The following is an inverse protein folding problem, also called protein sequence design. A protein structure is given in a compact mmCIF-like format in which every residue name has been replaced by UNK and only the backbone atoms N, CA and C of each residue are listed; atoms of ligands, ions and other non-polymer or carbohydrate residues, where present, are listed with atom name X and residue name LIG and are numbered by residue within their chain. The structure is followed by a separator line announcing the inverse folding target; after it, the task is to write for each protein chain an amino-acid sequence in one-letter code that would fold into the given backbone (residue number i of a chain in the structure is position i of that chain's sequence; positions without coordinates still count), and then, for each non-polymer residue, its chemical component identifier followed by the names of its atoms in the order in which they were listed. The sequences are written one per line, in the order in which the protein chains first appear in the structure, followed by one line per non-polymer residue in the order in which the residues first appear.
data_IF_507013602906
#
_entry.id   IF_507013602906
#
_cell.length_a   1.000
_cell.length_b   1.000
_cell.length_c   1.000
_cell.angle_alpha   90.00
_cell.angle_beta   90.00
_cell.angle_gamma   90.00
#
_symmetry.space_group_name_H-M   'P 1'
#
loop_
_entity.id
_entity.type
_entity.pdbx_description
1 polymer ?
#
# COMPACT_ATOMS: atom_id res chain seq x y z
N UNK A 1 2.95 17.25 -1.15
CA UNK A 1 4.49 17.64 -1.29
C UNK A 1 5.93 17.02 -1.08
N UNK A 2 5.12 17.62 0.71
CA UNK A 2 5.77 17.08 1.92
C UNK A 2 6.02 15.32 1.92
N UNK A 3 4.69 14.76 1.79
CA UNK A 3 4.76 13.75 1.86
C UNK A 3 5.88 12.88 0.57
N UNK A 4 5.32 13.32 -0.84
CA UNK A 4 6.12 12.91 -1.69
C UNK A 4 7.54 13.06 -1.55
N UNK A 5 8.32 14.12 -1.36
CA UNK A 5 9.32 14.54 -0.53
C UNK A 5 9.95 13.75 0.44
N UNK A 6 9.33 13.17 1.13
CA UNK A 6 10.01 12.24 2.23
C UNK A 6 9.95 10.57 1.36
N UNK A 7 9.06 10.29 0.83
CA UNK A 7 8.60 9.27 0.34
C UNK A 7 10.28 9.34 -0.74
N UNK A 8 10.88 10.28 -1.67
CA UNK A 8 12.15 10.28 -2.75
C UNK A 8 12.96 10.38 -1.68
N UNK A 9 13.01 10.60 -0.69
CA UNK A 9 14.03 10.50 0.28
C UNK A 9 14.42 9.22 0.96
N UNK A 10 13.30 8.54 1.19
CA UNK A 10 13.55 7.32 1.63
C UNK A 10 13.76 6.15 0.66
N UNK A 11 13.39 6.52 -0.96
CA UNK A 11 13.69 5.71 -1.90
C UNK A 11 15.10 5.63 -1.94
N UNK A 12 15.45 6.92 -2.36
CA UNK A 12 17.43 7.37 -1.76
C UNK A 12 17.70 6.17 -1.16
N UNK A 13 17.41 6.81 0.21
CA UNK A 13 17.73 5.64 1.35
C UNK A 13 17.80 3.98 1.19
N UNK A 14 16.81 3.70 0.58
CA UNK A 14 16.61 1.86 0.23
C UNK A 14 17.46 2.08 -0.77
N UNK A 15 17.93 2.79 -1.95
CA UNK A 15 18.94 2.10 -3.38
C UNK A 15 20.17 2.72 -2.99
N UNK A 16 20.86 2.98 -1.96
CA UNK A 16 21.96 3.58 -0.78
C UNK A 16 22.14 2.41 0.39
N UNK A 17 20.94 1.90 0.61
CA UNK A 17 21.22 0.77 1.43
C UNK A 17 21.79 -0.68 1.40
N UNK A 18 22.88 -1.05 1.80
CA UNK A 18 23.19 -2.45 1.69
C UNK A 18 21.95 -3.82 1.41
N UNK A 19 22.06 -4.61 0.50
CA UNK A 19 21.51 -6.03 0.30
C UNK A 19 21.33 -6.64 1.17
N UNK A 20 20.11 -7.40 2.12
CA UNK A 20 19.77 -8.23 2.84
C UNK A 20 20.01 -9.35 2.57
N UNK A 21 20.36 -10.61 3.14
CA UNK A 21 20.71 -11.80 2.45
C UNK A 21 19.59 -12.23 1.57
N UNK A 22 18.59 -11.58 0.91
CA UNK A 22 17.42 -12.06 -0.04
C UNK A 22 17.78 -10.93 -1.21
N UNK A 23 18.83 -10.20 -1.18
CA UNK A 23 19.04 -9.24 -1.90
C UNK A 23 17.78 -8.07 -1.86
N UNK A 24 17.29 -8.05 -0.67
CA UNK A 24 16.44 -7.02 -0.39
C UNK A 24 16.49 -5.84 0.53
N UNK A 25 16.44 -4.30 -0.50
CA UNK A 25 16.92 -3.47 0.54
C UNK A 25 16.11 -2.62 1.19
N UNK A 26 16.31 -2.14 2.30
CA UNK A 26 15.29 -1.41 3.06
C UNK A 26 15.84 -0.22 3.95
N UNK A 27 15.44 0.98 4.48
CA UNK A 27 15.63 1.80 4.77
C UNK A 27 15.59 2.19 6.37
N UNK A 28 14.54 0.97 6.79
CA UNK A 28 13.86 0.91 8.28
C UNK A 28 14.05 -0.60 9.06
N UNK A 29 14.86 -0.57 8.07
CA UNK A 29 14.75 -2.86 8.36
C UNK A 29 13.80 -3.49 8.38
N UNK A 30 12.59 -2.82 7.77
CA UNK A 30 11.25 -3.74 7.05
C UNK A 30 10.61 -3.50 5.67
N UNK A 31 11.33 -3.73 4.38
CA UNK A 31 11.15 -3.50 3.36
C UNK A 31 9.75 -3.54 2.95
N UNK A 32 8.62 -4.24 3.66
CA UNK A 32 7.38 -4.13 3.62
C UNK A 32 6.90 -2.77 3.80
N UNK A 33 7.21 -2.38 4.67
CA UNK A 33 6.83 -0.81 5.61
C UNK A 33 7.15 0.02 4.28
N UNK A 34 8.38 0.24 3.99
CA UNK A 34 9.37 1.26 2.86
C UNK A 34 8.06 1.21 1.81
N UNK A 35 8.07 -0.12 1.48
CA UNK A 35 7.78 -0.40 -0.09
C UNK A 35 6.08 0.24 -0.13
N UNK A 36 5.34 0.12 1.15
CA UNK A 36 3.82 1.07 1.14
C UNK A 36 3.80 1.99 1.27
N UNK A 37 5.01 2.57 1.45
CA UNK A 37 5.52 4.42 1.92
C UNK A 37 5.62 4.72 0.08
N UNK A 38 6.60 3.86 -0.16
CA UNK A 38 7.20 3.88 -1.77
C UNK A 38 5.89 4.23 -2.38
N UNK A 39 4.89 3.13 -2.62
CA UNK A 39 3.58 2.75 -3.94
C UNK A 39 2.79 4.43 -3.26
N UNK A 40 2.27 4.76 -1.85
CA UNK A 40 1.89 5.95 -1.77
C UNK A 40 2.55 6.81 -1.81
N UNK A 41 3.96 7.00 -2.23
CA UNK A 41 4.52 8.11 -2.95
C UNK A 41 4.15 7.97 -4.55
N UNK A 42 4.22 7.33 -5.06
CA UNK A 42 3.77 7.03 -6.47
C UNK A 42 2.38 7.63 -6.86
N UNK A 43 0.87 6.87 -5.79
CA UNK A 43 0.04 7.67 -5.92
C UNK A 43 -0.36 9.27 -5.72
N UNK A 44 0.81 9.69 -4.81
CA UNK A 44 0.70 11.21 -5.45
C UNK A 44 1.51 11.95 -6.13
N UNK A 45 2.86 11.10 -6.44
CA UNK A 45 3.14 11.77 -7.86
C UNK A 45 2.16 11.49 -9.19
N UNK A 46 1.48 10.69 -9.45
CA UNK A 46 1.08 10.32 -10.37
C UNK A 46 -0.44 11.70 -9.97
N UNK A 47 -1.18 11.53 -8.92
CA UNK A 47 -2.29 12.51 -9.02
C UNK A 47 -1.44 13.56 -9.05
N UNK A 48 0.39 14.40 -8.54
CA UNK A 48 -0.01 15.13 -9.31
C UNK A 48 0.68 15.65 -10.36
N UNK A 49 0.58 14.46 -11.21
CA UNK A 49 1.16 14.59 -12.74
C UNK A 49 -0.18 14.93 -13.73
N UNK A 50 -1.75 14.45 -13.10
CA UNK A 50 -2.71 14.60 -13.59
C UNK A 50 -3.54 15.80 -13.32
N UNK A 51 -3.30 16.22 -12.14
CA UNK A 51 -3.84 17.41 -11.71
C UNK A 51 -3.29 18.80 -10.96
N UNK A 52 -1.77 18.60 -10.63
CA UNK A 52 -0.57 19.26 -10.39
C UNK A 52 -0.80 20.51 -11.50
N UNK A 53 -0.08 21.69 -10.60
CA UNK A 53 0.92 23.01 -11.57
C UNK A 53 2.14 22.24 -12.68
N UNK A 54 2.34 22.98 -13.51
CA UNK A 54 3.74 22.44 -14.06
C UNK A 54 4.53 22.34 -13.38
N UNK A 55 5.27 22.88 -12.19
CA UNK A 55 5.89 22.76 -11.48
C UNK A 55 5.78 21.41 -10.75
N UNK A 56 4.40 21.28 -10.38
CA UNK A 56 4.33 20.04 -9.56
C UNK A 56 4.30 18.24 -10.43
N UNK A 57 4.19 19.01 -11.81
CA UNK A 57 4.68 17.91 -12.58
C UNK A 57 5.71 17.48 -13.08
N UNK A 58 6.60 18.40 -13.32
CA UNK A 58 7.93 18.48 -13.38
C UNK A 58 8.68 17.42 -12.07
N UNK A 59 8.10 18.01 -10.82
CA UNK A 59 8.66 17.41 -9.42
C UNK A 59 8.20 15.61 -9.50
N UNK A 60 6.85 15.54 -9.89
CA UNK A 60 6.41 13.86 -9.65
C UNK A 60 7.09 13.51 -10.92
N UNK A 61 7.42 13.58 -12.52
CA UNK A 61 7.89 12.97 -13.16
C UNK A 61 9.45 12.94 -12.89
N UNK A 62 10.38 13.95 -12.09
CA UNK A 62 11.59 13.84 -11.41
C UNK A 62 11.51 12.48 -10.33
N UNK A 63 10.62 12.63 -9.65
CA UNK A 63 10.30 11.41 -8.31
C UNK A 63 10.36 9.90 -8.93
N UNK A 64 9.53 9.86 -9.85
CA UNK A 64 8.90 8.37 -10.48
C UNK A 64 10.09 7.43 -11.15
N UNK A 65 11.29 7.88 -11.41
CA UNK A 65 12.31 7.06 -11.67
C UNK A 65 12.75 6.46 -10.42
N UNK A 66 12.90 7.26 -9.28
CA UNK A 66 13.35 6.97 -7.97
C UNK A 66 12.51 5.90 -7.07
N UNK A 67 10.60 6.10 -7.51
CA UNK A 67 10.26 5.94 -6.43
C UNK A 67 10.38 4.15 -6.77
N UNK A 68 10.39 4.12 -8.37
CA UNK A 68 10.16 3.03 -9.28
C UNK A 68 11.01 2.10 -9.02
N UNK A 69 12.30 2.12 -8.97
CA UNK A 69 13.62 1.86 -8.88
C UNK A 69 13.50 1.14 -7.47
N UNK A 70 13.12 2.00 -6.36
CA UNK A 70 13.51 1.65 -4.98
C UNK A 70 12.04 0.99 -4.52
N UNK A 71 11.22 0.86 -5.33
CA UNK A 71 10.08 -0.33 -4.63
C UNK A 71 10.55 -1.80 -5.24
N UNK A 72 10.88 -1.76 -6.46
CA UNK A 72 11.51 -2.92 -7.22
C UNK A 72 12.40 -3.23 -6.03
N UNK A 73 13.74 -2.56 -5.39
CA UNK A 73 14.28 -2.92 -5.02
C UNK A 73 14.05 -3.76 -3.43
N UNK A 74 12.83 -3.14 -3.02
CA UNK A 74 12.83 -3.51 -2.04
C UNK A 74 11.60 -4.57 -1.62
N UNK A 75 12.24 -5.70 -3.05
CA UNK A 75 11.38 -7.50 -3.10
C UNK A 75 10.08 -7.34 -2.83
N UNK A 76 9.48 -6.00 -2.56
CA UNK A 76 8.00 -6.34 -2.02
C UNK A 76 6.48 -6.46 -3.10
N UNK A 77 5.50 -7.92 -3.05
CA UNK A 77 4.87 -8.14 -3.58
C UNK A 77 4.05 -6.89 -3.60
N UNK A 78 3.93 -6.74 -2.31
CA UNK A 78 3.02 -5.94 -2.14
C UNK A 78 2.76 -4.32 -2.80
N UNK A 79 3.87 -4.23 -2.70
CA UNK A 79 4.50 -2.92 -3.60
C UNK A 79 3.91 -3.02 -5.55
N UNK A 80 4.18 -4.22 -5.79
CA UNK A 80 3.71 -4.60 -7.08
C UNK A 80 2.49 -4.31 -6.77
N UNK A 81 1.39 -5.14 -6.59
CA UNK A 81 0.45 -5.01 -6.61
C UNK A 81 -0.56 -3.66 -6.31
N UNK A 82 -0.28 -2.90 -5.74
CA UNK A 82 -0.33 -1.60 -5.09
C UNK A 82 0.02 -0.88 -6.13
N UNK A 83 1.16 -1.18 -6.79
CA UNK A 83 1.57 0.31 -8.08
C UNK A 83 0.60 -0.48 -9.44
N UNK A 84 0.40 -1.73 -9.60
CA UNK A 84 -0.92 -2.06 -10.51
C UNK A 84 -2.16 -2.13 -10.56
N UNK A 85 -3.00 -1.51 -9.21
CA UNK A 85 -3.97 -1.37 -9.38
C UNK A 85 -3.73 0.27 -9.16
N UNK A 86 -3.10 1.22 -8.83
CA UNK A 86 -2.67 2.40 -9.24
C UNK A 86 -3.12 3.26 -10.39
N UNK A 87 -2.51 2.14 -11.29
CA UNK A 87 -2.17 1.99 -13.09
C UNK A 87 -3.77 1.71 -13.53
N UNK A 88 -4.17 0.96 -12.63
CA UNK A 88 -5.89 0.86 -13.07
C UNK A 88 -6.88 1.22 -12.72
N UNK A 89 -6.45 2.55 -11.91
CA UNK A 89 -6.92 3.27 -11.58
C UNK A 89 -7.01 4.91 -12.25
N UNK A 90 -5.63 4.91 -12.51
CA UNK A 90 -5.33 5.89 -13.25
C UNK A 90 -5.69 6.01 -15.06
N UNK A 91 -5.61 4.66 -15.49
CA UNK A 91 -6.46 4.14 -16.99
C UNK A 91 -8.26 4.42 -16.77
N UNK A 92 -8.46 3.66 -15.78
CA UNK A 92 -10.05 4.25 -16.01
C UNK A 92 -10.10 5.98 -15.50
N UNK A 93 -10.15 6.76 -14.88
CA UNK A 93 -9.68 7.74 -14.94
C UNK A 93 -9.75 8.57 -16.17
N UNK A 94 -8.75 8.31 -16.88
CA UNK A 94 -8.52 8.55 -17.61
C UNK A 94 -9.21 8.27 -18.88
N UNK A 95 -9.75 7.28 -19.10
CA UNK A 95 -10.30 6.70 -19.96
C UNK A 95 -12.14 7.28 -19.67
N UNK A 96 -12.20 7.46 -18.79
CA UNK A 96 -13.78 7.89 -18.65
C UNK A 96 -13.74 9.68 -18.99
N UNK A 97 -12.76 10.51 -18.58
CA UNK A 97 -12.67 11.95 -18.72
C UNK A 97 -12.35 12.25 -20.32
N UNK A 98 -12.29 10.71 -21.70
CA UNK A 98 -11.60 10.87 -22.46
C UNK A 98 -10.29 11.78 -22.52
N UNK A 99 -9.39 11.52 -22.00
CA UNK A 99 -7.82 12.14 -21.85
C UNK A 99 -7.07 11.31 -22.49
N UNK A 100 -7.37 10.62 -23.56
CA UNK A 100 -6.06 10.10 -24.68
C UNK A 100 -4.82 10.78 -24.69
N UNK A 101 -4.40 12.13 -24.05
CA UNK A 101 -2.92 12.09 -23.98
C UNK A 101 -2.37 11.80 -22.91
N UNK A 102 -3.15 11.61 -21.64
CA UNK A 102 -3.11 11.02 -20.50
C UNK A 102 -2.78 9.50 -20.40
N UNK A 103 -3.19 8.97 -21.14
CA UNK A 103 -3.89 7.26 -21.54
C UNK A 103 -2.47 7.26 -22.37
N UNK A 104 -1.85 7.68 -22.96
CA UNK A 104 -0.39 7.88 -23.72
C UNK A 104 0.70 8.01 -22.50
N UNK A 105 0.54 8.79 -21.96
CA UNK A 105 1.55 9.09 -20.88
C UNK A 105 1.83 8.45 -19.47
N UNK A 106 0.43 7.19 -19.57
CA UNK A 106 0.86 6.08 -18.61
C UNK A 106 1.28 4.94 -19.58
N UNK A 107 0.83 4.69 -20.55
CA UNK A 107 1.16 3.99 -21.20
C UNK A 107 2.67 3.60 -21.60
N UNK A 108 3.44 5.22 -21.74
CA UNK A 108 4.27 5.01 -21.75
C UNK A 108 5.43 5.06 -20.83
N UNK A 109 4.54 5.33 -19.60
CA UNK A 109 5.15 5.28 -18.10
C UNK A 109 5.29 3.47 -17.77
N UNK A 110 4.72 2.86 -18.31
CA UNK A 110 4.58 1.76 -17.65
C UNK A 110 5.87 0.35 -18.87
N UNK A 111 5.83 1.51 -20.05
CA UNK A 111 7.07 0.97 -21.30
C UNK A 111 8.24 0.78 -20.58
N UNK A 112 8.37 2.73 -19.89
CA UNK A 112 9.26 3.25 -19.59
C UNK A 112 9.77 2.50 -18.45
N UNK A 113 8.35 2.19 -17.37
CA UNK A 113 8.94 0.90 -15.99
C UNK A 113 9.38 -0.69 -16.65
N UNK A 114 9.08 -0.99 -17.40
CA UNK A 114 9.07 -2.21 -18.12
C UNK A 114 10.88 -2.17 -18.26
N UNK A 115 11.42 -0.96 -19.56
CA UNK A 115 12.35 -1.03 -19.87
C UNK A 115 13.50 -0.67 -18.54
N UNK A 116 13.23 0.07 -17.49
CA UNK A 116 13.83 0.25 -16.54
C UNK A 116 14.42 -0.82 -15.84
N UNK A 117 12.86 -1.70 -15.74
CA UNK A 117 13.57 -2.97 -14.90
C UNK A 117 14.40 -3.80 -16.00
N UNK A 118 14.31 -3.97 -16.99
CA UNK A 118 14.99 -4.84 -17.63
C UNK A 118 16.59 -4.10 -17.45
N UNK A 119 16.48 -3.02 -18.06
CA UNK A 119 17.86 -2.47 -17.77
C UNK A 119 18.29 -2.51 -16.22
N UNK A 120 17.81 -3.08 -15.38
CA UNK A 120 18.14 -3.04 -14.02
C UNK A 120 19.27 -4.25 -13.57
N UNK A 121 20.41 -3.93 -12.92
CA UNK A 121 21.36 -4.75 -12.86
C UNK A 121 20.61 -5.94 -11.71
N UNK A 122 20.79 -7.13 -11.98
CA UNK A 122 20.30 -8.51 -11.57
C UNK A 122 20.22 -8.61 -9.96
N UNK A 123 21.56 -7.70 -9.50
CA UNK A 123 21.63 -7.68 -7.93
C UNK A 123 20.62 -6.64 -7.84
N UNK A 124 20.19 -5.85 -8.34
CA UNK A 124 18.72 -5.14 -7.87
C UNK A 124 17.35 -5.58 -7.49
N UNK A 125 16.85 -6.98 -8.40
CA UNK A 125 15.72 -7.57 -8.75
C UNK A 125 16.06 -8.58 -7.56
N UNK A 126 15.20 -8.67 -6.76
CA UNK A 126 14.75 -9.96 -5.68
C UNK A 126 14.42 -10.78 -6.32
N UNK A 127 14.94 -12.10 -5.36
CA UNK A 127 14.55 -13.51 -6.54
C UNK A 127 12.91 -13.56 -5.90
N UNK A 128 12.66 -12.99 -4.82
CA UNK A 128 11.05 -13.60 -4.51
C UNK A 128 9.90 -12.03 -5.43
N UNK A 129 10.59 -11.36 -6.64
CA UNK A 129 10.02 -10.89 -7.18
C UNK A 129 9.73 -11.89 -8.73
N UNK A 130 10.99 -12.79 -8.85
CA UNK A 130 10.62 -13.28 -10.51
C UNK A 130 10.02 -14.71 -9.95
N UNK A 131 10.19 -15.07 -8.83
CA UNK A 131 9.23 -16.69 -8.20
C UNK A 131 7.36 -15.76 -7.41
N UNK A 132 7.20 -14.74 -7.95
CA UNK A 132 5.61 -14.75 -8.27
C UNK A 132 4.90 -15.01 -8.33
N UNK A 133 5.06 -15.98 -9.61
CA UNK A 133 3.93 -16.94 -10.82
C UNK A 133 4.31 -17.62 -9.87
N UNK A 134 5.11 -18.65 -9.36
CA UNK A 134 4.86 -20.10 -8.86
C UNK A 134 4.53 -20.21 -7.52
N UNK A 135 4.82 -18.76 -6.47
CA UNK A 135 4.27 -18.56 -5.46
C UNK A 135 2.71 -18.51 -5.40
N UNK A 136 1.93 -17.58 -6.17
CA UNK A 136 0.54 -18.15 -6.94
C UNK A 136 0.21 -19.06 -7.13
N UNK A 137 0.62 -20.26 -7.82
CA UNK A 137 0.43 -21.54 -7.98
C UNK A 137 0.43 -21.79 -7.32
N UNK A 138 1.62 -22.04 -6.54
CA UNK A 138 1.78 -23.54 -5.48
C UNK A 138 0.91 -22.79 -3.94
N UNK A 139 0.38 -21.83 -3.90
CA UNK A 139 -0.37 -20.83 -2.55
C UNK A 139 0.18 -20.81 -2.08
N UNK A 140 1.31 -20.81 -1.90
CA UNK A 140 2.57 -20.73 -0.81
C UNK A 140 2.94 -19.00 -0.68
N UNK A 141 2.20 -17.75 -0.44
CA UNK A 141 2.54 -16.90 0.21
C UNK A 141 3.89 -15.95 1.10
N UNK A 142 4.59 -17.24 0.82
CA UNK A 142 5.70 -16.58 2.13
C UNK A 142 5.11 -17.07 3.41
N UNK A 143 4.31 -18.50 3.47
CA UNK A 143 3.93 -19.25 4.77
C UNK A 143 2.60 -18.28 5.67
N UNK A 144 2.61 -17.35 5.11
CA UNK A 144 0.36 -16.61 5.35
C UNK A 144 -0.31 -17.56 5.07
N UNK A 145 -0.39 -18.73 4.40
CA UNK A 145 -1.43 -19.77 4.18
C UNK A 145 -1.57 -20.30 5.72
N UNK A 146 -0.60 -20.93 6.26
CA UNK A 146 -0.54 -21.58 7.47
C UNK A 146 -0.65 -20.62 8.86
N UNK A 147 -0.72 -19.35 8.72
CA UNK A 147 -1.24 -18.21 9.81
C UNK A 147 -2.21 -18.10 9.24
N UNK A 148 -3.22 -18.16 8.55
CA UNK A 148 -4.05 -17.79 7.93
C UNK A 148 -5.26 -19.00 8.39
N UNK A 149 -4.89 -20.10 7.95
CA UNK A 149 -5.34 -21.64 8.61
C UNK A 149 -5.55 -21.37 9.87
N UNK A 150 -4.53 -21.02 10.83
CA UNK A 150 -4.68 -20.98 12.44
C UNK A 150 -4.97 -20.13 13.04
N UNK A 151 -5.66 -18.94 12.01
CA UNK A 151 -6.58 -18.04 12.65
C UNK A 151 -8.17 -18.45 12.11
N UNK A 152 -8.43 -19.06 11.12
CA UNK A 152 -9.58 -19.27 10.39
C UNK A 152 -9.93 -20.54 11.52
N UNK A 153 -9.29 -21.69 11.94
CA UNK A 153 -9.27 -22.59 12.86
C UNK A 153 -9.62 -22.27 14.20
N UNK A 154 -9.50 -21.16 14.49
CA UNK A 154 -9.62 -20.82 15.76
C UNK A 154 -11.46 -20.16 15.41
N UNK A 155 -11.55 -20.02 14.65
CA UNK A 155 -12.97 -19.42 13.81
C UNK A 155 -13.61 -18.29 14.28
N UNK A 156 -15.20 -18.16 14.64
CA UNK A 156 -15.74 -16.45 14.26
C UNK A 156 -16.29 -16.56 15.95
N UNK A 157 -15.09 -16.64 17.36
CA UNK A 157 -15.40 -15.73 18.51
C UNK A 157 -15.92 -14.62 18.43
N UNK A 158 -16.75 -14.23 19.16
CA UNK A 158 -17.42 -12.69 19.38
C UNK A 158 -16.26 -11.47 19.91
N UNK A 159 -15.32 -12.33 20.23
CA UNK A 159 -14.21 -10.74 21.32
C UNK A 159 -12.87 -11.18 20.88
N UNK A 160 -12.27 -12.34 20.26
CA UNK A 160 -11.12 -12.36 19.91
C UNK A 160 -9.96 -12.77 21.25
N UNK A 161 -8.80 -12.66 21.00
CA UNK A 161 -7.56 -13.12 21.82
C UNK A 161 -7.47 -12.02 22.64
N UNK A 162 -7.86 -10.61 22.23
CA UNK A 162 -7.56 -9.17 23.44
C UNK A 162 -6.34 -8.35 22.00
N UNK A 163 -6.40 -7.08 22.02
CA UNK A 163 -6.01 -6.54 20.98
C UNK A 163 -4.31 -6.29 21.35
N UNK A 164 -3.28 -6.68 20.09
CA UNK A 164 -2.20 -6.79 19.87
C UNK A 164 -1.72 -8.39 20.32
N UNK A 165 -2.41 -9.23 20.70
CA UNK A 165 -2.66 -10.68 21.40
C UNK A 165 -2.00 -11.96 20.24
N UNK A 166 -2.14 -10.96 19.11
CA UNK A 166 -2.00 -11.59 17.58
C UNK A 166 0.07 -12.33 17.51
N UNK A 167 0.81 -11.64 18.02
CA UNK A 167 2.01 -12.69 18.15
C UNK A 167 2.45 -13.75 19.11
N UNK A 168 1.65 -13.25 20.18
CA UNK A 168 1.83 -14.36 21.48
C UNK A 168 0.84 -15.39 20.78
N UNK A 169 -0.06 -15.15 20.43
CA UNK A 169 -1.25 -16.38 19.87
C UNK A 169 -0.75 -17.19 18.83
N UNK A 170 -0.03 -16.54 17.90
CA UNK A 170 -0.11 -17.04 17.02
C UNK A 170 1.58 -18.24 17.29
N UNK A 171 2.08 -17.37 17.98
CA UNK A 171 3.43 -17.77 18.90
C UNK A 171 3.31 -18.92 18.99
N UNK A 172 2.16 -19.32 20.35
CA UNK A 172 1.83 -20.36 20.81
C UNK A 172 1.43 -21.65 20.15
N UNK A 173 0.51 -21.20 18.78
CA UNK A 173 0.27 -22.09 18.20
C UNK A 173 1.02 -22.65 16.80
N UNK A 174 2.26 -22.15 16.56
CA UNK A 174 3.03 -22.01 15.24
C UNK A 174 4.27 -22.35 15.83
N UNK A 175 4.31 -22.58 17.14
CA UNK A 175 5.93 -22.12 17.28
C UNK A 175 6.93 -21.00 16.72
N UNK A 176 6.29 -20.20 16.22
CA UNK A 176 7.22 -18.80 16.04
C UNK A 176 6.16 -17.53 16.25
N UNK A 177 7.20 -16.11 16.96
CA UNK A 177 5.87 -15.33 16.69
C UNK A 177 5.74 -14.37 15.00
N UNK A 178 4.54 -14.39 15.13
CA UNK A 178 4.16 -13.96 13.68
C UNK A 178 2.70 -13.26 13.96
N UNK A 179 2.28 -11.84 13.50
CA UNK A 179 1.08 -10.93 12.97
C UNK A 179 0.52 -12.19 11.85
N UNK A 180 -0.90 -11.90 11.56
CA UNK A 180 -1.59 -11.56 10.84
C UNK A 180 -1.50 -11.61 8.77
N UNK A 181 -0.74 -10.75 8.86
CA UNK A 181 -0.35 -10.51 7.39
C UNK A 181 -1.20 -10.09 6.76
N UNK A 182 -2.34 -9.46 7.47
CA UNK A 182 -3.81 -9.19 6.78
C UNK A 182 -4.80 -8.72 7.89
N UNK A 183 -5.24 -7.37 7.41
CA UNK A 183 -5.52 -6.59 8.52
C UNK A 183 -7.60 -6.82 8.76
N UNK A 184 -7.67 -7.87 8.22
CA UNK A 184 -9.01 -7.98 8.43
C UNK A 184 -8.95 -9.48 9.50
N UNK A 185 -8.12 -10.35 8.99
CA UNK A 185 -7.90 -11.64 9.77
C UNK A 185 -7.29 -11.28 11.18
N UNK A 186 -6.10 -10.32 11.30
CA UNK A 186 -5.71 -9.48 12.20
C UNK A 186 -7.26 -8.89 13.29
N UNK A 187 -7.90 -8.22 12.71
CA UNK A 187 -8.77 -7.68 13.36
C UNK A 187 -9.59 -8.98 13.90
N UNK A 188 -9.93 -9.69 12.92
CA UNK A 188 -10.83 -10.79 13.28
C UNK A 188 -10.23 -11.68 14.92
N UNK A 189 -9.28 -11.90 14.79
CA UNK A 189 -8.20 -13.06 15.29
C UNK A 189 -8.33 -11.64 16.34
N UNK A 190 -7.90 -10.39 16.91
CA UNK A 190 -7.50 -9.66 18.09
C UNK A 190 -9.17 -9.39 18.95
N UNK A 191 -10.11 -8.84 17.83
CA UNK A 191 -11.43 -8.33 18.58
C UNK A 191 -12.39 -9.41 18.44
N UNK A 192 -12.32 -10.44 17.64
CA UNK A 192 -13.30 -11.15 17.09
C UNK A 192 -14.19 -10.99 15.79
N UNK A 193 -15.39 -11.31 15.72
CA UNK A 193 -16.63 -11.11 14.30
C UNK A 193 -16.87 -9.75 15.22
N UNK A 194 -17.36 -9.44 16.19
CA UNK A 194 -17.73 -7.83 17.28
C UNK A 194 -16.93 -6.61 16.17
N UNK A 195 -15.28 -6.99 16.48
CA UNK A 195 -14.30 -5.93 15.92
C UNK A 195 -14.50 -6.25 14.42
N UNK A 196 -14.42 -6.88 13.61
CA UNK A 196 -14.47 -7.08 12.57
C UNK A 196 -15.95 -6.31 11.85
N UNK A 197 -17.22 -6.48 12.22
CA UNK A 197 -18.04 -5.80 12.09
C UNK A 197 -17.28 -4.21 12.23
N UNK A 198 -17.78 -3.56 13.20
CA UNK A 198 -16.88 -1.84 13.48
C UNK A 198 -16.01 -1.99 12.89
N UNK A 199 -15.31 -2.33 12.69
CA UNK A 199 -14.38 -2.03 11.70
C UNK A 199 -14.58 -1.88 10.25
N UNK A 200 -15.45 -3.16 9.89
CA UNK A 200 -15.96 -3.18 8.94
C UNK A 200 -17.02 -2.06 7.96
N UNK A 201 -17.84 -1.95 9.12
CA UNK A 201 -18.64 -0.31 9.59
C UNK A 201 -17.97 0.82 9.02
N UNK A 202 -16.86 1.15 10.22
CA UNK A 202 -15.56 2.40 9.71
C UNK A 202 -15.59 2.21 8.48
N UNK A 203 -14.73 1.24 7.50
CA UNK A 203 -14.42 1.40 6.48
C UNK A 203 -15.18 2.10 5.39
N UNK A 204 -16.92 1.32 5.49
CA UNK A 204 -17.91 1.77 4.84
C UNK A 204 -17.79 3.30 4.95
N UNK A 205 -18.41 3.62 6.36
CA UNK A 205 -18.30 5.04 6.52
C UNK A 205 -17.39 5.68 6.00
N UNK A 206 -15.99 5.45 6.04
CA UNK A 206 -14.67 5.79 5.65
C UNK A 206 -14.56 6.28 3.97
N UNK A 207 -15.49 4.90 3.01
CA UNK A 207 -15.72 4.84 1.82
C UNK A 207 -16.68 5.93 1.48
N UNK A 208 -17.84 6.34 2.13
CA UNK A 208 -18.81 7.07 1.48
C UNK A 208 -18.47 8.65 1.91
N UNK A 209 -17.87 8.62 3.28
CA UNK A 209 -17.03 10.05 3.57
C UNK A 209 -16.08 10.70 2.96
N UNK A 210 -15.50 9.51 2.07
CA UNK A 210 -13.80 10.03 0.88
C UNK A 210 -14.99 10.31 -0.73
N UNK A 211 -15.40 10.32 -0.73
CA UNK A 211 -16.28 10.53 -2.19
C UNK A 211 -16.76 12.15 -1.80
N UNK A 212 -16.90 12.69 -0.70
CA UNK A 212 -17.35 14.37 -0.12
C UNK A 212 -15.88 15.06 0.29
N UNK A 213 -14.86 13.93 0.83
CA UNK A 213 -13.29 14.98 0.66
C UNK A 213 -12.84 15.59 -0.12
N UNK A 214 -12.91 16.70 0.39
CA UNK A 214 -11.52 17.27 -0.45
C UNK A 214 -10.49 17.22 -1.23
N UNK A 215 -10.19 15.37 -0.70
CA UNK A 215 -8.97 15.10 -0.80
C UNK A 215 -9.82 13.53 -1.87
N UNK A 216 -10.81 13.68 -2.32
CA UNK A 216 -11.19 12.58 -2.60
C UNK A 216 -10.61 12.03 -4.23
N UNK A 217 -10.57 13.22 -4.57
CA UNK A 217 -9.61 13.03 -5.95
C UNK A 217 -8.07 12.09 -5.44
N UNK A 218 -7.66 12.74 -4.44
CA UNK A 218 -6.13 12.34 -3.60
C UNK A 218 -6.64 10.95 -3.27
N UNK A 219 -7.21 10.68 -2.79
CA UNK A 219 -7.80 9.50 -2.10
C UNK A 219 -7.78 8.36 -2.57
N UNK A 220 -8.39 8.69 -3.83
CA UNK A 220 -8.53 7.70 -5.26
C UNK A 220 -7.49 6.85 -5.88
N UNK A 221 -6.12 7.65 -5.81
CA UNK A 221 -5.00 7.19 -6.27
C UNK A 221 -4.28 6.73 -5.08
N UNK A 222 -4.76 6.47 -3.75
CA UNK A 222 -3.91 6.07 -2.17
C UNK A 222 -4.97 4.65 -2.09
N UNK A 223 -6.28 5.04 -2.35
CA UNK A 223 -6.83 3.33 -2.27
C UNK A 223 -6.36 1.94 -2.45
N UNK A 224 -5.55 1.99 -4.19
CA UNK A 224 -5.15 0.65 -4.42
C UNK A 224 -4.20 0.30 -3.65
N UNK A 225 -3.09 1.52 -3.10
CA UNK A 225 -2.07 0.55 -2.23
C UNK A 225 -2.75 0.51 -0.88
N UNK A 226 -3.60 1.37 -0.30
CA UNK A 226 -3.70 0.73 0.97
C UNK A 226 -4.56 -0.89 1.03
N UNK A 227 -5.54 -0.60 -0.23
CA UNK A 227 -6.04 -2.06 -0.22
C UNK A 227 -5.33 -2.98 -0.24
N UNK A 228 -4.02 -2.84 -1.07
CA UNK A 228 -3.37 -4.17 -1.60
C UNK A 228 -2.09 -4.36 0.13
N UNK A 229 -1.89 -3.37 0.65
CA UNK A 229 -1.62 -3.75 1.79
C UNK A 229 -2.09 -3.95 3.35
N UNK A 230 -3.29 -3.63 2.80
CA UNK A 230 -4.34 -4.05 4.03
C UNK A 230 -4.40 -5.79 4.03
N UNK A 231 -4.79 -6.12 2.44
CA UNK A 231 -4.82 -7.55 2.14
C UNK A 231 -2.92 -8.62 2.57
N UNK A 232 -2.21 -7.74 2.46
CA UNK A 232 -0.77 -8.35 2.76
C UNK A 232 -0.13 -8.15 3.83
N UNK A 233 -0.40 -7.06 4.56
CA UNK A 233 0.29 -6.43 6.05
C UNK A 233 -0.26 -6.26 7.06
N UNK A 234 -0.27 -6.35 8.00
CA UNK A 234 -1.26 -5.93 9.18
C UNK A 234 -1.16 -4.22 9.27
N UNK A 235 -1.58 -3.29 8.38
CA UNK A 235 -1.71 -2.04 8.03
C UNK A 235 -2.16 -1.38 9.58
N UNK A 236 -3.20 -1.78 10.13
CA UNK A 236 -3.92 -0.97 11.30
C UNK A 236 -2.90 -0.87 12.89
N UNK A 237 -1.66 -1.70 12.54
CA UNK A 237 -0.88 -0.88 13.51
C UNK A 237 0.09 -0.08 12.73
N UNK A 238 0.00 0.36 11.84
CA UNK A 238 0.69 1.44 10.83
C UNK A 238 0.50 2.77 10.59
N UNK A 239 0.81 3.81 10.50
CA UNK A 239 0.40 4.99 10.14
C UNK A 239 -0.25 5.25 8.93
N UNK A 240 0.06 4.73 7.59
CA UNK A 240 -0.48 4.73 6.28
C UNK A 240 -1.97 4.68 6.45
N UNK A 241 -2.06 3.72 6.81
CA UNK A 241 -3.82 3.61 6.96
C UNK A 241 -4.74 4.68 7.46
N UNK A 242 -4.27 5.03 9.14
CA UNK A 242 -4.35 6.25 9.63
C UNK A 242 -3.91 7.66 8.78
N UNK A 243 -3.61 7.61 7.59
CA UNK A 243 -3.29 9.03 6.92
C UNK A 243 -4.24 9.18 6.07
N UNK A 244 -4.62 8.16 5.39
CA UNK A 244 -5.91 7.97 4.85
C UNK A 244 -7.46 8.29 5.32
N UNK A 245 -7.26 7.51 6.38
CA UNK A 245 -8.41 8.12 7.30
C UNK A 245 -8.57 9.48 7.50
N UNK A 246 -7.54 9.94 8.10
CA UNK A 246 -7.45 11.24 8.44
C UNK A 246 -7.66 12.30 6.87
N UNK A 247 -7.50 11.64 5.86
CA UNK A 247 -7.60 12.97 4.47
C UNK A 247 -9.27 12.71 4.39
N UNK A 248 -9.36 11.43 4.60
CA UNK A 248 -11.22 11.23 4.16
C UNK A 248 -12.22 11.87 5.29
N UNK A 249 -12.27 12.27 6.03
CA UNK A 249 -12.80 12.71 7.35
C UNK A 249 -12.36 14.29 7.60
N UNK A 250 -11.24 14.74 6.77
CA UNK A 250 -10.41 15.86 7.18
C UNK A 250 -11.47 17.66 6.71
N UNK A 251 -12.68 17.07 6.26
CA UNK A 251 -14.11 17.69 5.90
C UNK A 251 -14.78 18.00 6.79
N UNK A 252 -15.46 16.78 7.87
CA UNK A 252 -16.15 16.91 8.62
C UNK A 252 -16.25 17.85 9.63
N UNK A 253 -14.96 18.69 9.53
CA UNK A 253 -14.41 19.58 10.70
C UNK A 253 -14.92 20.99 10.29
N UNK A 254 -14.30 20.96 8.36
CA UNK A 254 -14.79 22.30 8.30
C UNK A 254 -16.05 23.22 8.30
N UNK A 255 -16.37 21.87 7.19
CA UNK A 255 -18.34 22.65 7.17
C UNK A 255 -18.93 22.59 7.57
N UNK A 256 -18.72 21.97 9.20
CA UNK A 256 -19.35 22.24 10.49
C UNK A 256 -18.93 23.47 11.18
N UNK A 257 -17.78 23.66 10.93
CA UNK A 257 -17.24 25.75 11.77
C UNK A 257 -17.93 26.38 11.12
N UNK A 258 -18.29 26.63 9.67
CA UNK A 258 -18.67 27.29 8.74
C UNK A 258 -20.48 26.79 9.08
N UNK A 259 -20.61 26.03 9.04
CA UNK A 259 -22.68 25.87 9.44
C UNK A 259 -22.49 26.63 10.82
N UNK A 260 -21.88 26.87 11.25
CA UNK A 260 -22.40 27.70 13.18
C UNK A 260 -21.92 29.02 13.40
N UNK A 261 -21.18 29.47 12.06
CA UNK A 261 -20.78 31.21 12.18
C UNK A 261 -21.98 31.57 10.99
#
# INVERSE_FOLDING_TARGET
MAFLAGTVLASAFVLLAPAASDSRRTANGNANDVAMAIVMGLGCALYLLLKGRRRNKIVAVASLPLLLTAGIATGSRTAVFGAAGIVLVVTFVAIGQRRWGQLAGVISAILVLILVVDSLPKALIPERLSSIGEALQSGNLSNRTIIWDAILERGWDMVGVGAGASPSYLGGQLGFSTVAHNVFLGVLLETGALGLMVFGWLLARLALDARNSRFSSLILFLAPAVAAGSLALTLEARRMLWLVIALSWSQIYADRREARL
#
